data_IF_964932681785
#
_entry.id   IF_964932681785
#
_cell.length_a   1.000
_cell.length_b   1.000
_cell.length_c   1.000
_cell.angle_alpha   90.00
_cell.angle_beta   90.00
_cell.angle_gamma   90.00
#
_symmetry.space_group_name_H-M   'P 1'
#
loop_
_entity.id
_entity.type
_entity.pdbx_description
1 polymer ?
#
# COMPACT_ATOMS: atom_id res chain seq x y z
N UNK A 1 -35.39 -35.96 -36.13
CA UNK A 1 -36.68 -34.76 -36.03
C UNK A 1 -37.07 -34.70 -35.01
N UNK A 2 -37.10 -33.77 -34.80
CA UNK A 2 -37.68 -32.48 -33.87
C UNK A 2 -39.04 -33.04 -34.13
N UNK A 3 -40.20 -33.18 -32.95
CA UNK A 3 -41.48 -32.18 -32.86
C UNK A 3 -42.12 -33.04 -31.48
N UNK A 4 -42.34 -32.45 -30.10
CA UNK A 4 -43.29 -32.09 -30.14
C UNK A 4 -44.76 -32.70 -30.33
N UNK A 5 -45.15 -32.28 -28.84
CA UNK A 5 -46.31 -31.76 -28.19
C UNK A 5 -47.24 -32.74 -27.29
N UNK A 6 -47.32 -31.82 -26.19
CA UNK A 6 -48.91 -31.73 -25.16
C UNK A 6 -49.03 -33.05 -24.40
N UNK A 7 -49.48 -32.44 -23.20
CA UNK A 7 -50.67 -32.34 -22.03
C UNK A 7 -50.72 -31.51 -20.87
N UNK A 8 -51.44 -30.85 -21.19
CA UNK A 8 -52.03 -30.12 -20.33
C UNK A 8 -53.16 -30.47 -19.47
N UNK A 9 -53.41 -30.61 -17.95
CA UNK A 9 -54.30 -31.00 -17.32
C UNK A 9 -54.42 -30.10 -15.82
N UNK A 10 -54.77 -29.88 -15.69
CA UNK A 10 -54.88 -28.85 -14.78
C UNK A 10 -56.04 -29.50 -13.11
N UNK A 11 -55.64 -28.81 -12.44
CA UNK A 11 -56.27 -28.29 -10.74
C UNK A 11 -56.43 -29.40 -9.34
N UNK A 12 -56.18 -29.29 -8.30
CA UNK A 12 -57.04 -28.80 -7.47
C UNK A 12 -56.45 -28.66 -5.99
N UNK A 13 -56.86 -27.51 -5.60
CA UNK A 13 -56.56 -26.83 -4.29
C UNK A 13 -56.33 -27.66 -2.88
N UNK A 14 -56.20 -26.92 -1.95
CA UNK A 14 -56.30 -27.38 -0.46
C UNK A 14 -55.56 -26.32 0.34
N UNK A 15 -56.33 -25.14 0.68
CA UNK A 15 -55.75 -24.49 1.88
C UNK A 15 -55.88 -24.57 2.93
N UNK A 16 -55.37 -24.79 4.21
CA UNK A 16 -55.42 -24.72 5.32
C UNK A 16 -55.02 -23.60 6.27
N UNK A 17 -55.46 -22.77 6.57
CA UNK A 17 -54.53 -21.21 7.61
C UNK A 17 -55.03 -22.58 8.84
N UNK A 18 -53.71 -21.92 9.49
CA UNK A 18 -53.42 -22.00 11.01
C UNK A 18 -53.20 -20.27 11.65
N UNK A 19 -53.65 -19.81 12.34
CA UNK A 19 -53.66 -19.16 13.21
C UNK A 19 -53.12 -19.90 14.66
N UNK A 20 -51.90 -19.16 14.68
CA UNK A 20 -51.82 -18.98 16.54
C UNK A 20 -50.97 -17.81 17.08
N UNK A 21 -51.87 -16.98 17.67
CA UNK A 21 -50.85 -15.87 18.73
C UNK A 21 -51.04 -16.61 19.93
N UNK A 22 -49.44 -16.53 20.17
CA UNK A 22 -48.92 -16.26 21.67
C UNK A 22 -47.33 -15.79 22.13
N UNK A 23 -47.59 -14.58 22.98
CA UNK A 23 -46.64 -14.01 23.30
C UNK A 23 -45.70 -14.27 24.20
N UNK A 24 -44.37 -13.35 23.98
CA UNK A 24 -43.58 -13.37 24.99
C UNK A 24 -42.27 -13.48 25.24
N UNK A 25 -41.52 -12.66 24.98
CA UNK A 25 -40.10 -12.93 26.32
C UNK A 25 -38.92 -13.13 25.17
N UNK A 26 -38.55 -12.03 24.89
CA UNK A 26 -36.43 -12.51 25.32
C UNK A 26 -35.96 -11.63 23.68
N UNK A 27 -35.32 -10.37 23.57
CA UNK A 27 -34.60 -10.08 23.02
C UNK A 27 -32.89 -11.52 23.01
N UNK A 28 -33.27 -11.72 22.33
CA UNK A 28 -32.41 -12.72 21.86
C UNK A 28 -31.13 -12.22 21.01
N UNK A 29 -30.55 -10.73 21.07
CA UNK A 29 -29.50 -10.26 20.80
C UNK A 29 -28.57 -11.24 20.57
N UNK A 30 -28.96 -12.14 19.37
CA UNK A 30 -27.60 -12.77 18.24
C UNK A 30 -26.20 -12.28 18.44
N UNK A 31 -25.54 -11.87 19.59
CA UNK A 31 -24.09 -11.54 19.57
C UNK A 31 -23.63 -12.89 18.48
N UNK A 32 -23.71 -12.30 17.42
CA UNK A 32 -22.91 -12.56 16.06
C UNK A 32 -21.47 -12.88 17.29
N UNK A 33 -20.78 -14.02 17.40
CA UNK A 33 -19.45 -14.11 17.49
C UNK A 33 -18.82 -13.66 16.59
N UNK A 34 -18.74 -12.52 16.74
CA UNK A 34 -17.98 -11.65 15.66
C UNK A 34 -16.69 -11.98 15.58
N UNK A 35 -16.22 -11.52 14.12
CA UNK A 35 -15.22 -12.56 13.31
C UNK A 35 -13.98 -11.86 14.32
N UNK A 36 -13.07 -13.21 15.02
CA UNK A 36 -11.96 -12.83 15.82
C UNK A 36 -10.71 -12.91 14.66
N UNK A 37 -10.94 -13.11 13.60
CA UNK A 37 -10.01 -12.53 12.64
C UNK A 37 -9.51 -11.74 11.55
N UNK A 38 -9.00 -11.16 11.56
CA UNK A 38 -8.30 -9.75 10.76
C UNK A 38 -7.72 -10.00 9.84
N UNK A 39 -8.08 -9.70 8.53
CA UNK A 39 -7.47 -10.02 7.37
C UNK A 39 -6.63 -8.72 6.55
N UNK A 40 -5.33 -9.01 6.52
CA UNK A 40 -4.80 -7.41 6.23
C UNK A 40 -3.92 -7.81 4.82
N UNK A 41 -4.45 -7.18 3.80
CA UNK A 41 -3.47 -7.33 2.66
C UNK A 41 -2.16 -6.30 2.54
N UNK A 42 -0.79 -6.32 1.95
CA UNK A 42 0.63 -6.26 2.53
C UNK A 42 1.38 -6.76 1.26
N UNK A 43 2.35 -5.42 0.58
CA UNK A 43 3.07 -5.64 0.48
C UNK A 43 4.35 -6.99 0.98
N UNK A 44 5.66 -7.77 0.52
CA UNK A 44 5.63 -8.36 1.24
C UNK A 44 7.16 -8.48 2.85
N UNK A 45 7.80 -7.13 2.18
CA UNK A 45 8.54 -6.22 3.24
C UNK A 45 8.61 -4.74 2.66
N UNK A 46 8.83 -3.66 4.01
CA UNK A 46 8.71 -4.58 5.16
C UNK A 46 7.33 -4.59 6.11
N UNK A 47 6.43 -4.44 5.23
CA UNK A 47 4.63 -4.57 6.02
C UNK A 47 4.38 -5.61 6.08
N UNK A 48 4.48 -7.07 5.67
CA UNK A 48 3.88 -8.30 5.77
C UNK A 48 4.72 -8.67 7.04
N UNK A 49 5.94 -8.21 7.05
CA UNK A 49 7.14 -9.19 8.58
C UNK A 49 6.82 -8.11 9.31
N UNK A 50 6.77 -6.90 9.80
CA UNK A 50 6.17 -6.20 10.76
C UNK A 50 4.60 -6.71 11.10
N UNK A 51 3.76 -7.20 10.11
CA UNK A 51 2.87 -7.73 10.43
C UNK A 51 2.56 -8.95 11.57
N UNK A 52 3.51 -10.05 10.19
CA UNK A 52 3.57 -11.39 11.21
C UNK A 52 4.58 -11.23 12.55
N UNK A 53 5.88 -10.47 12.07
CA UNK A 53 6.85 -10.99 13.32
C UNK A 53 6.51 -10.01 14.52
N UNK A 54 6.08 -8.43 14.02
CA UNK A 54 5.86 -7.80 15.58
C UNK A 54 4.24 -7.71 16.11
N UNK A 55 3.20 -7.43 14.86
CA UNK A 55 1.77 -7.51 15.25
C UNK A 55 1.25 -9.02 15.75
N UNK A 56 1.34 -9.91 15.08
CA UNK A 56 0.66 -10.84 15.36
C UNK A 56 0.44 -11.13 16.72
N UNK A 57 1.59 -11.78 17.54
CA UNK A 57 1.02 -12.16 18.76
C UNK A 57 0.71 -11.24 19.66
N UNK A 58 0.83 -9.92 19.25
CA UNK A 58 0.28 -8.56 20.11
C UNK A 58 -1.11 -8.68 19.64
N UNK A 59 -1.48 -9.20 19.00
CA UNK A 59 -3.27 -9.39 18.73
C UNK A 59 -3.74 -10.10 19.16
N UNK A 60 -3.31 -11.70 18.81
CA UNK A 60 -3.60 -12.53 19.50
C UNK A 60 -3.65 -12.78 21.09
N UNK A 61 -2.68 -11.90 21.88
CA UNK A 61 -3.07 -11.67 23.07
C UNK A 61 -4.59 -10.99 23.78
N UNK A 62 -5.15 -10.07 22.30
CA UNK A 62 -6.61 -9.30 22.10
C UNK A 62 -7.20 -10.18 21.70
N UNK A 63 -7.23 -11.57 21.80
CA UNK A 63 -8.43 -12.43 21.36
C UNK A 63 -8.19 -12.29 19.59
N UNK A 64 -7.75 -11.56 18.71
CA UNK A 64 -7.82 -11.45 17.32
C UNK A 64 -6.41 -12.41 16.45
N UNK A 65 -7.25 -13.26 16.00
CA UNK A 65 -5.63 -13.57 14.93
C UNK A 65 -5.84 -12.84 13.35
N UNK A 66 -4.55 -12.37 13.74
CA UNK A 66 -4.23 -11.78 12.29
C UNK A 66 -3.79 -12.56 11.01
N UNK A 67 -4.53 -12.93 10.26
CA UNK A 67 -4.35 -13.23 8.61
C UNK A 67 -3.43 -12.38 7.82
N UNK A 68 -2.19 -12.56 7.26
CA UNK A 68 -1.45 -11.86 5.92
C UNK A 68 -1.80 -12.14 5.04
N UNK A 69 -1.82 -11.01 3.93
CA UNK A 69 -2.23 -11.93 2.30
C UNK A 69 -0.71 -10.84 1.90
N UNK A 70 -0.40 -11.78 1.02
CA UNK A 70 1.07 -10.68 0.48
C UNK A 70 0.69 -10.72 -0.57
N UNK A 71 1.06 -9.15 -1.65
CA UNK A 71 0.95 -9.03 -2.80
C UNK A 71 2.17 -8.53 -3.08
N UNK A 72 2.27 -8.56 -4.53
CA UNK A 72 3.82 -8.31 -5.41
C UNK A 72 3.38 -6.73 -5.92
N UNK A 73 2.38 -6.55 -5.92
CA UNK A 73 1.80 -5.42 -7.21
C UNK A 73 1.48 -4.18 -6.07
N UNK A 74 1.33 -2.91 -6.37
CA UNK A 74 -0.05 -1.70 -5.44
C UNK A 74 -1.00 -1.61 -6.59
N UNK A 75 -1.69 -2.74 -7.21
CA UNK A 75 -3.42 -2.57 -7.43
C UNK A 75 -4.09 -3.24 -6.62
N UNK A 76 -3.86 -5.07 -6.70
CA UNK A 76 -4.25 -5.75 -6.26
C UNK A 76 -4.82 -5.47 -4.64
N UNK A 77 -3.76 -5.02 -3.96
CA UNK A 77 -4.20 -4.62 -2.23
C UNK A 77 -5.58 -3.69 -2.13
N UNK A 78 -5.89 -2.75 -3.11
CA UNK A 78 -6.49 -1.61 -2.79
C UNK A 78 -7.81 -2.79 -3.49
N UNK A 79 -7.68 -3.07 -4.33
CA UNK A 79 -8.67 -3.81 -5.19
C UNK A 79 -9.40 -4.88 -4.37
N UNK A 80 -8.77 -5.91 -3.02
CA UNK A 80 -9.53 -6.73 -2.23
C UNK A 80 -9.70 -6.25 -1.29
N UNK A 81 -9.21 -5.06 -0.76
CA UNK A 81 -10.12 -4.25 0.24
C UNK A 81 -11.24 -3.67 -0.01
N UNK A 82 -10.99 -2.83 -1.28
CA UNK A 82 -12.39 -2.25 -1.60
C UNK A 82 -13.57 -3.36 -1.93
N UNK A 83 -13.08 -4.64 -2.18
CA UNK A 83 -14.45 -5.93 -2.30
C UNK A 83 -14.37 -6.61 -1.07
N UNK A 84 -14.09 -5.93 -0.01
CA UNK A 84 -14.21 -6.85 1.06
C UNK A 84 -13.52 -8.23 1.19
N UNK A 85 -12.46 -8.56 0.01
CA UNK A 85 -12.16 -9.82 0.84
C UNK A 85 -11.28 -9.84 1.43
N UNK A 86 -10.60 -8.63 1.81
CA UNK A 86 -9.52 -8.28 3.42
C UNK A 86 -10.19 -7.21 4.09
N UNK A 87 -10.19 -7.33 4.98
CA UNK A 87 -10.43 -5.85 5.90
C UNK A 87 -9.56 -4.66 6.09
N UNK A 88 -8.19 -4.91 5.60
CA UNK A 88 -7.55 -3.73 5.44
C UNK A 88 -6.33 -4.01 4.64
N UNK A 89 -5.94 -3.27 3.89
CA UNK A 89 -4.15 -2.50 3.54
C UNK A 89 -3.09 -2.33 4.03
N UNK A 90 -2.20 -2.89 3.91
CA UNK A 90 -0.73 -1.92 4.98
C UNK A 90 0.05 -2.29 3.69
N UNK A 91 0.24 -0.98 2.40
CA UNK A 91 1.36 -1.12 1.28
C UNK A 91 1.49 0.18 0.95
N UNK A 92 0.79 1.13 1.38
CA UNK A 92 0.80 2.16 0.63
C UNK A 92 0.67 3.71 1.52
N UNK A 93 1.34 4.65 0.52
CA UNK A 93 1.43 6.51 1.34
C UNK A 93 0.03 6.73 0.96
N UNK A 94 -0.69 8.35 1.62
CA UNK A 94 -1.42 8.55 1.61
C UNK A 94 -1.87 9.81 0.34
N UNK A 95 -0.75 9.95 -0.63
CA UNK A 95 -0.35 10.44 -1.88
C UNK A 95 -1.02 9.08 -2.63
N UNK A 96 -0.50 8.46 -2.70
CA UNK A 96 -1.21 7.39 -3.70
C UNK A 96 -2.20 6.87 -3.35
N UNK A 97 -2.96 6.79 -2.18
CA UNK A 97 -4.16 6.49 -1.47
C UNK A 97 -5.60 7.49 -2.47
N UNK A 98 -5.13 8.90 -2.01
CA UNK A 98 -6.19 9.72 -2.45
C UNK A 98 -5.44 9.23 -4.14
N UNK A 99 -4.77 9.13 -5.19
CA UNK A 99 -4.37 9.34 -6.21
C UNK A 99 -5.68 7.85 -6.94
N UNK A 100 -5.34 6.94 -6.04
CA UNK A 100 -6.35 5.41 -6.43
C UNK A 100 -7.19 5.85 -6.41
N UNK A 101 -8.04 6.41 -4.94
CA UNK A 101 -9.51 6.64 -4.75
C UNK A 101 -10.14 7.56 -6.14
N UNK A 102 -9.60 8.29 -6.89
CA UNK A 102 -9.51 9.34 -7.67
C UNK A 102 -9.83 9.25 -9.16
N UNK A 103 -8.95 7.79 -9.27
CA UNK A 103 -8.76 7.29 -10.67
C UNK A 103 -9.71 5.85 -10.76
N UNK A 104 -10.06 5.47 -9.60
CA UNK A 104 -10.62 4.10 -9.48
C UNK A 104 -12.09 4.33 -9.01
N UNK A 105 -12.43 5.86 -8.63
CA UNK A 105 -13.60 5.93 -8.26
C UNK A 105 -14.36 5.04 -7.09
N UNK A 106 -13.20 4.87 -6.21
CA UNK A 106 -12.65 4.36 -4.86
C UNK A 106 -13.07 5.20 -3.36
N UNK A 107 -13.76 5.06 -2.57
CA UNK A 107 -13.47 5.59 -1.06
C UNK A 107 -12.74 5.16 0.05
N UNK A 108 -11.91 4.29 -0.34
CA UNK A 108 -10.79 3.72 0.77
C UNK A 108 -10.23 5.10 1.89
N UNK A 109 -10.07 4.65 3.11
CA UNK A 109 -9.81 5.35 4.16
C UNK A 109 -8.93 4.92 4.83
N UNK A 110 -7.37 6.12 4.99
CA UNK A 110 -6.57 5.95 5.92
C UNK A 110 -6.84 6.46 7.17
N UNK A 111 -6.37 5.12 7.74
CA UNK A 111 -6.64 4.89 9.33
C UNK A 111 -5.88 6.20 10.40
N UNK A 112 -4.37 5.53 10.13
CA UNK A 112 -3.63 5.56 10.35
C UNK A 112 -1.89 5.35 9.61
N UNK A 113 -1.14 6.72 9.72
CA UNK A 113 0.01 7.00 9.84
C UNK A 113 1.05 6.12 10.28
N UNK A 114 1.54 4.99 9.97
CA UNK A 114 2.51 3.61 10.74
C UNK A 114 3.95 4.02 10.73
N UNK A 115 4.42 4.14 9.69
CA UNK A 115 5.70 3.99 9.12
C UNK A 115 6.12 4.75 7.89
N UNK A 116 7.28 5.55 7.83
CA UNK A 116 8.06 6.18 6.55
C UNK A 116 9.46 5.49 6.17
N UNK A 117 9.01 5.35 4.43
CA UNK A 117 10.42 4.54 3.75
C UNK A 117 11.27 5.24 2.73
N UNK A 118 12.23 6.12 3.41
CA UNK A 118 13.06 6.84 2.40
C UNK A 118 13.42 6.28 0.93
N UNK A 119 12.72 6.76 -0.08
CA UNK A 119 12.93 6.53 -1.37
C UNK A 119 14.28 6.85 -1.62
N UNK A 120 15.23 5.99 -2.71
CA UNK A 120 16.57 6.12 -2.92
C UNK A 120 16.96 6.42 -4.18
N UNK A 121 18.11 6.35 -4.51
CA UNK A 121 18.61 6.48 -5.56
C UNK A 121 20.09 5.70 -5.77
N UNK A 122 19.79 4.48 -6.58
CA UNK A 122 20.72 3.15 -6.54
C UNK A 122 21.39 3.12 -7.67
N UNK A 123 22.50 2.62 -7.37
CA UNK A 123 23.76 2.81 -8.63
C UNK A 123 23.23 1.58 -9.42
N UNK A 124 23.51 1.42 -10.89
CA UNK A 124 23.14 0.61 -11.75
C UNK A 124 24.64 0.48 -12.68
N UNK A 125 24.51 0.32 -13.59
CA UNK A 125 25.85 0.34 -14.59
C UNK A 125 26.90 1.66 -14.42
N UNK A 126 26.08 2.27 -13.67
CA UNK A 126 27.58 3.80 -13.19
C UNK A 126 26.78 4.27 -11.49
N UNK A 127 27.96 4.33 -10.77
CA UNK A 127 28.45 4.58 -9.58
C UNK A 127 28.18 5.71 -8.67
N UNK A 128 28.59 7.17 -9.59
CA UNK A 128 28.62 8.11 -8.68
C UNK A 128 27.19 9.31 -9.90
N UNK A 129 26.47 9.79 -9.18
CA UNK A 129 25.80 10.83 -9.66
C UNK A 129 26.57 11.85 -10.05
N UNK A 130 27.37 12.14 -9.50
CA UNK A 130 28.41 13.66 -9.63
C UNK A 130 29.28 13.73 -11.04
N UNK A 131 29.28 12.75 -11.69
CA UNK A 131 29.87 12.12 -12.61
C UNK A 131 28.95 11.45 -13.95
N UNK A 132 27.78 11.77 -13.92
CA UNK A 132 26.72 11.30 -14.66
C UNK A 132 26.74 11.66 -16.37
N UNK A 133 27.01 10.67 -16.85
CA UNK A 133 27.39 10.65 -18.82
C UNK A 133 25.80 11.34 -18.68
N UNK A 134 25.98 12.56 -20.01
CA UNK A 134 25.47 12.72 -20.91
C UNK A 134 24.33 11.63 -21.78
N UNK A 135 23.33 11.86 -21.54
CA UNK A 135 22.30 10.47 -21.84
C UNK A 135 22.25 9.39 -21.04
N UNK A 136 22.50 9.40 -19.83
CA UNK A 136 22.63 8.19 -19.06
C UNK A 136 20.82 8.27 -18.79
N UNK A 137 20.79 6.63 -18.28
CA UNK A 137 19.11 6.35 -18.16
C UNK A 137 19.08 6.21 -16.78
N UNK A 138 17.77 6.63 -16.32
CA UNK A 138 17.34 6.50 -15.30
C UNK A 138 15.90 5.88 -14.81
N UNK A 139 15.49 4.42 -14.39
CA UNK A 139 14.58 3.99 -13.79
C UNK A 139 13.78 4.74 -12.92
N UNK A 140 12.64 4.28 -13.08
CA UNK A 140 11.80 5.43 -12.29
C UNK A 140 10.17 4.42 -11.67
N UNK A 141 9.20 4.57 -10.67
CA UNK A 141 7.85 4.12 -11.02
C UNK A 141 7.25 4.66 -12.03
N UNK A 142 6.67 4.70 -12.65
CA UNK A 142 5.36 4.63 -13.55
C UNK A 142 4.55 4.99 -12.84
N UNK A 143 3.36 4.71 -11.84
CA UNK A 143 2.55 5.41 -11.05
C UNK A 143 2.58 6.69 -10.70
N UNK A 144 1.43 7.39 -11.05
CA UNK A 144 1.67 9.20 -10.50
C UNK A 144 2.66 9.74 -9.86
N UNK A 145 1.91 8.92 -8.58
CA UNK A 145 2.92 9.67 -7.21
C UNK A 145 3.99 9.23 -6.74
N UNK A 146 4.23 7.74 -7.14
CA UNK A 146 5.67 7.30 -6.99
C UNK A 146 6.94 7.71 -7.97
N UNK A 147 6.09 8.43 -9.16
CA UNK A 147 6.72 9.05 -10.48
C UNK A 147 7.19 10.25 -9.62
N UNK A 148 6.58 11.22 -9.61
CA UNK A 148 6.33 12.48 -9.13
C UNK A 148 7.24 12.66 -7.88
N UNK A 149 7.30 11.79 -6.91
CA UNK A 149 8.27 11.37 -5.74
C UNK A 149 9.70 11.05 -6.53
N UNK A 150 10.13 10.41 -7.19
CA UNK A 150 11.34 10.06 -7.87
C UNK A 150 11.78 11.30 -8.36
N UNK A 151 10.93 12.07 -9.02
CA UNK A 151 11.44 13.01 -9.92
C UNK A 151 12.03 14.54 -9.01
N UNK A 152 10.66 14.85 -8.08
CA UNK A 152 10.95 15.25 -6.65
C UNK A 152 12.90 14.91 -5.78
N UNK A 153 13.30 13.78 -6.03
CA UNK A 153 14.61 13.11 -5.81
C UNK A 153 15.83 13.57 -6.35
N UNK A 154 15.36 13.49 -7.98
CA UNK A 154 15.89 13.86 -9.03
C UNK A 154 16.60 15.41 -8.61
N UNK A 155 15.76 16.03 -8.68
CA UNK A 155 15.26 17.51 -8.57
C UNK A 155 16.44 18.17 -7.09
N UNK A 156 16.13 17.31 -5.69
CA UNK A 156 16.91 17.73 -4.72
C UNK A 156 18.27 17.30 -4.62
N UNK A 157 18.39 16.60 -5.43
CA UNK A 157 20.31 15.88 -6.13
C UNK A 157 20.61 17.20 -7.09
N UNK A 158 19.73 17.71 -7.77
CA UNK A 158 20.31 18.85 -8.88
C UNK A 158 20.91 18.15 -10.19
N UNK A 159 19.94 16.68 -10.59
CA UNK A 159 20.31 16.62 -11.38
C UNK A 159 19.33 16.69 -12.90
N UNK A 160 18.13 17.54 -12.12
CA UNK A 160 17.04 18.16 -13.12
C UNK A 160 16.71 19.69 -12.16
N UNK A 161 15.80 20.07 -13.25
CA UNK A 161 15.30 21.08 -12.27
C UNK A 161 13.55 20.55 -12.96
N UNK A 162 12.24 21.25 -11.58
CA UNK A 162 10.94 20.72 -12.25
C UNK A 162 10.54 22.17 -12.29
N UNK A 163 9.37 22.18 -13.22
CA UNK A 163 8.80 23.37 -13.21
C UNK A 163 8.18 24.16 -12.29
N UNK A 164 7.69 22.94 -11.38
CA UNK A 164 7.20 23.23 -10.16
C UNK A 164 7.94 22.48 -9.37
N UNK A 165 8.61 22.83 -8.12
CA UNK A 165 9.28 22.11 -7.04
C UNK A 165 8.72 21.28 -6.14
N UNK A 166 6.95 21.70 -5.81
CA UNK A 166 6.13 21.32 -4.66
C UNK A 166 4.95 19.99 -5.83
N UNK A 167 5.43 19.69 -7.38
CA UNK A 167 4.22 18.97 -7.64
C UNK A 167 4.96 17.52 -8.03
N UNK A 168 3.43 16.73 -6.82
CA UNK A 168 3.67 15.49 -6.07
C UNK A 168 3.30 14.56 -7.47
N UNK A 169 2.80 14.62 -8.36
CA UNK A 169 2.89 14.09 -10.06
C UNK A 169 3.53 14.61 -11.00
N UNK A 170 4.47 15.32 -10.21
CA UNK A 170 5.17 15.24 -11.79
C UNK A 170 6.01 14.65 -12.33
N UNK A 171 5.87 14.69 -14.14
CA UNK A 171 6.61 13.94 -15.20
C UNK A 171 7.64 14.09 -15.51
N UNK A 172 8.00 13.51 -16.88
CA UNK A 172 9.15 13.80 -17.73
C UNK A 172 8.75 15.22 -18.15
N UNK A 173 7.53 15.68 -18.51
CA UNK A 173 6.77 16.59 -19.61
C UNK A 173 6.90 18.01 -18.40
N UNK A 174 7.31 18.11 -16.86
CA UNK A 174 7.66 19.00 -15.55
C UNK A 174 8.97 19.09 -15.40
N UNK A 175 9.81 18.76 -16.40
CA UNK A 175 11.22 18.54 -16.38
C UNK A 175 11.31 20.51 -16.66
N UNK A 176 11.57 21.20 -16.14
CA UNK A 176 12.37 22.64 -16.88
C UNK A 176 13.32 22.31 -17.16
N UNK A 177 14.72 21.58 -16.60
CA UNK A 177 16.62 21.88 -17.10
C UNK A 177 16.43 20.63 -16.90
N UNK A 178 17.53 20.04 -18.51
CA UNK A 178 18.20 18.27 -17.74
C UNK A 178 19.39 18.61 -18.25
N UNK A 179 20.52 18.93 -17.69
CA UNK A 179 21.92 19.39 -18.18
C UNK A 179 22.39 18.41 -18.49
N UNK A 180 22.01 17.20 -18.06
CA UNK A 180 22.49 15.74 -18.25
C UNK A 180 21.91 14.95 -19.24
N UNK A 181 20.97 15.76 -20.17
CA UNK A 181 19.85 14.87 -20.97
C UNK A 181 19.49 13.02 -20.69
N UNK A 182 19.14 13.10 -19.32
CA UNK A 182 18.82 12.15 -19.03
C UNK A 182 17.60 11.78 -19.80
N UNK A 183 18.23 10.17 -19.47
CA UNK A 183 16.35 9.75 -20.05
C UNK A 183 15.86 8.74 -19.20
N UNK A 184 14.58 9.50 -18.83
CA UNK A 184 14.06 8.76 -17.69
C UNK A 184 13.32 7.36 -18.69
N UNK A 185 13.20 5.90 -17.90
CA UNK A 185 13.07 4.95 -18.32
C UNK A 185 11.27 4.40 -17.06
N UNK A 186 10.67 4.78 -17.23
CA UNK A 186 9.56 4.74 -16.57
C UNK A 186 8.84 3.13 -17.00
N UNK A 187 8.77 2.77 -14.99
CA UNK A 187 8.37 1.42 -15.44
C UNK A 187 7.61 0.83 -14.27
N UNK A 188 6.92 -0.37 -13.56
CA UNK A 188 6.43 -0.55 -13.01
C UNK A 188 6.89 -0.86 -11.29
N UNK A 189 6.54 -0.21 -10.28
CA UNK A 189 7.26 -0.07 -9.04
C UNK A 189 8.13 -1.06 -8.77
N UNK A 190 7.33 -2.40 -8.77
CA UNK A 190 7.53 -3.41 -8.39
C UNK A 190 9.25 -4.30 -9.48
N UNK A 191 9.61 -3.69 -10.81
CA UNK A 191 10.28 -3.55 -11.31
C UNK A 191 11.60 -3.22 -11.20
N UNK A 192 11.20 -1.99 -11.02
CA UNK A 192 12.58 -1.02 -11.44
C UNK A 192 13.70 -0.92 -10.47
N UNK A 193 13.80 -2.11 -8.91
CA UNK A 193 15.66 -2.45 -9.11
C UNK A 193 15.32 -3.39 -10.08
N UNK A 194 14.90 -4.60 -10.95
CA UNK A 194 15.44 -5.34 -11.69
C UNK A 194 16.60 -4.43 -13.10
N UNK A 195 15.87 -2.94 -12.61
CA UNK A 195 16.34 -2.44 -14.09
C UNK A 195 17.96 -2.03 -13.94
N UNK A 196 18.48 -2.27 -12.60
CA UNK A 196 19.52 -1.79 -11.70
C UNK A 196 20.78 -2.54 -13.26
N UNK A 197 20.54 -3.21 -13.76
CA UNK A 197 21.52 -4.41 -14.49
C UNK A 197 21.60 -3.47 -16.35
N UNK A 198 20.78 -2.87 -16.41
CA UNK A 198 20.42 -2.26 -18.02
C UNK A 198 20.49 -1.33 -17.90
N UNK A 199 20.05 -0.33 -16.45
CA UNK A 199 20.41 1.55 -16.83
C UNK A 199 21.27 1.76 -16.12
N UNK A 200 21.63 3.34 -15.97
CA UNK A 200 22.57 4.04 -15.17
C UNK A 200 22.64 3.81 -13.56
N UNK A 201 20.97 4.25 -13.26
CA UNK A 201 20.84 4.18 -12.00
C UNK A 201 19.38 4.22 -11.85
N UNK A 202 18.71 3.91 -10.48
CA UNK A 202 17.17 3.74 -10.46
C UNK A 202 16.77 4.41 -9.10
N UNK A 203 15.21 4.86 -9.12
CA UNK A 203 14.84 5.47 -8.14
C UNK A 203 14.31 4.59 -7.50
N UNK A 204 14.26 4.15 -6.31
CA UNK A 204 13.32 2.76 -5.98
C UNK A 204 12.59 3.00 -4.51
N UNK A 205 11.64 2.74 -4.55
CA UNK A 205 10.66 2.82 -3.14
C UNK A 205 11.57 1.99 -2.34
N UNK A 206 11.50 1.91 -0.67
CA UNK A 206 11.56 1.34 0.12
C UNK A 206 11.47 -0.11 0.31
N UNK A 207 10.26 -0.37 0.79
CA UNK A 207 10.02 -1.79 0.05
C UNK A 207 10.49 -2.80 -0.58
N UNK A 208 10.55 -1.94 -2.10
CA UNK A 208 10.96 -2.81 -3.24
C UNK A 208 12.30 -3.06 -3.12
N UNK A 209 13.63 -1.95 -2.75
CA UNK A 209 14.62 -1.79 -2.42
C UNK A 209 15.20 -2.90 -1.15
N UNK A 210 14.35 -3.03 -0.33
CA UNK A 210 14.73 -3.75 0.99
C UNK A 210 14.16 -5.57 0.49
N UNK A 211 13.19 -5.81 -0.25
CA UNK A 211 12.92 -6.76 -0.78
C UNK A 211 13.95 -7.27 -1.64
N UNK A 212 14.22 -6.36 -2.53
CA UNK A 212 15.71 -6.64 -3.53
C UNK A 212 16.89 -6.98 -2.54
N UNK A 213 16.83 -6.59 -1.55
CA UNK A 213 18.66 -6.73 -0.24
C UNK A 213 19.04 -5.90 -0.38
N UNK A 214 18.58 -4.23 -0.90
CA UNK A 214 19.20 -3.10 -0.62
C UNK A 214 18.73 -2.25 0.70
N UNK A 215 19.74 -1.60 1.27
CA UNK A 215 19.47 -0.47 2.27
C UNK A 215 19.71 0.86 1.89
N UNK A 216 19.02 1.59 2.50
CA UNK A 216 19.90 3.51 2.70
C UNK A 216 21.17 3.46 2.51
N UNK A 217 21.69 2.73 3.54
CA UNK A 217 22.92 2.59 3.64
C UNK A 217 24.27 2.53 1.91
N UNK A 218 22.67 1.63 1.18
CA UNK A 218 23.65 1.53 -0.40
C UNK A 218 23.03 2.35 -1.35
N UNK A 219 22.05 3.37 -0.72
CA UNK A 219 22.04 4.26 -2.20
C UNK A 219 23.01 5.23 -2.42
N UNK A 220 22.56 5.63 -3.33
CA UNK A 220 23.63 6.99 -3.74
C UNK A 220 23.11 8.52 -3.52
N UNK A 221 22.05 8.50 -2.86
CA UNK A 221 20.90 9.44 -2.64
C UNK A 221 20.12 8.93 -2.12
N UNK A 222 19.55 10.16 -0.86
CA UNK A 222 18.37 9.61 -0.45
C UNK A 222 17.23 10.71 -0.02
N UNK A 223 15.96 10.50 -0.15
CA UNK A 223 14.94 12.10 -0.06
C UNK A 223 15.50 12.04 1.63
N UNK A 224 15.47 13.69 1.82
CA UNK A 224 15.49 14.25 2.30
C UNK A 224 14.41 13.85 3.64
N UNK A 225 14.51 12.93 4.45
CA UNK A 225 13.27 12.13 5.59
C UNK A 225 13.06 13.64 6.60
N UNK A 226 12.63 14.66 6.38
CA UNK A 226 12.29 15.87 6.99
C UNK A 226 10.86 15.82 7.56
N UNK A 227 9.89 16.21 8.22
CA UNK A 227 8.76 16.10 8.28
C UNK A 227 7.70 16.60 7.13
N UNK A 228 8.42 17.29 6.16
CA UNK A 228 7.19 17.45 5.21
C UNK A 228 7.59 15.83 3.94
N UNK A 229 8.50 15.15 4.24
CA UNK A 229 8.77 14.06 3.61
C UNK A 229 7.57 12.75 4.13
N UNK A 230 8.07 12.72 5.55
CA UNK A 230 7.27 11.81 5.93
C UNK A 230 5.92 12.00 6.12
N UNK A 231 5.11 13.40 6.34
CA UNK A 231 3.80 13.71 6.47
C UNK A 231 3.25 13.54 5.01
N UNK A 232 3.98 13.65 3.69
CA UNK A 232 3.33 13.14 2.34
C UNK A 232 3.89 11.56 2.27
N UNK A 233 4.42 11.09 2.80
CA UNK A 233 4.87 9.59 1.88
C UNK A 233 5.19 8.47 3.25
N UNK A 234 4.14 8.91 4.67
CA UNK A 234 4.12 7.81 5.65
C UNK A 234 3.24 6.89 4.52
N UNK A 235 3.20 5.69 5.21
CA UNK A 235 2.32 4.32 5.09
C UNK A 235 1.32 4.61 5.87
N UNK A 236 0.20 3.93 5.25
CA UNK A 236 -1.21 3.70 5.86
C UNK A 236 -1.63 2.70 6.50
N UNK A 237 -2.31 2.45 7.41
CA UNK A 237 -3.18 1.05 7.33
C UNK A 237 -4.40 1.67 6.84
N UNK A 238 -4.98 1.21 5.91
CA UNK A 238 -6.35 1.33 4.93
C UNK A 238 -7.26 0.80 4.65
N UNK A 239 -8.79 0.60 4.54
CA UNK A 239 -9.73 0.53 4.71
C UNK A 239 -11.03 0.66 4.25
N UNK A 240 -12.21 0.30 4.32
CA UNK A 240 -13.59 1.20 3.66
C UNK A 240 -14.04 1.90 4.72
N UNK A 241 -14.90 2.90 4.50
CA UNK A 241 -15.40 3.27 5.41
C UNK A 241 -16.26 2.52 6.55
N UNK A 242 -16.68 1.23 6.14
CA UNK A 242 -17.55 0.61 6.79
C UNK A 242 -16.79 -0.11 7.85
N UNK A 243 -15.50 -0.18 7.41
CA UNK A 243 -14.64 -1.12 8.40
C UNK A 243 -13.51 -0.06 9.35
N UNK A 244 -14.13 1.07 8.78
CA UNK A 244 -13.08 2.46 9.71
C UNK A 244 -13.01 2.50 10.85
N UNK A 245 -14.34 2.14 12.10
CA UNK A 245 -14.63 2.02 13.29
C UNK A 245 -14.33 0.62 13.84
N UNK A 246 -13.88 -0.25 13.05
CA UNK A 246 -13.51 -1.78 13.45
C UNK A 246 -12.72 -1.92 14.54
N UNK A 247 -12.88 -2.20 15.94
CA UNK A 247 -12.36 -2.36 16.79
C UNK A 247 -10.92 -2.95 16.66
N UNK A 248 -10.94 -4.55 16.15
CA UNK A 248 -9.75 -5.01 15.34
C UNK A 248 -8.46 -4.09 14.53
N UNK A 249 -9.11 -3.51 14.08
CA UNK A 249 -8.45 -2.41 13.13
C UNK A 249 -7.61 -1.46 14.00
N UNK A 250 -8.74 -0.87 14.81
CA UNK A 250 -8.53 0.24 16.05
C UNK A 250 -7.26 -0.55 17.04
N UNK A 251 -7.11 -2.09 17.27
CA UNK A 251 -5.63 -2.75 17.83
C UNK A 251 -5.25 -2.81 17.33
N UNK A 252 -4.92 -3.08 15.80
CA UNK A 252 -3.67 -3.35 14.81
C UNK A 252 -3.13 -1.84 14.93
N UNK A 253 -3.67 -0.70 14.80
CA UNK A 253 -2.74 0.43 14.74
C UNK A 253 -2.66 0.72 16.36
N UNK A 254 -2.91 0.62 17.34
CA UNK A 254 -2.78 0.70 19.13
C UNK A 254 -1.54 -0.22 18.96
N UNK A 255 -1.02 -1.48 18.44
CA UNK A 255 0.03 -1.99 18.48
C UNK A 255 0.91 -1.15 17.23
N UNK A 256 0.34 -0.93 16.25
CA UNK A 256 1.58 -0.32 15.12
C UNK A 256 2.04 1.17 15.39
N UNK A 257 1.40 1.86 16.88
CA UNK A 257 1.56 3.01 16.86
C UNK A 257 2.11 3.05 18.76
N UNK A 258 2.70 2.22 18.85
CA UNK A 258 3.23 1.76 20.39
C UNK A 258 5.04 2.16 20.61
N UNK A 259 5.55 2.45 21.54
CA UNK A 259 6.81 2.89 21.78
C UNK A 259 7.39 1.77 21.73
N UNK A 260 7.37 0.49 21.83
CA UNK A 260 8.04 -0.81 21.49
C UNK A 260 7.89 -1.17 20.26
N UNK A 261 6.97 -0.73 19.14
CA UNK A 261 7.09 -0.99 17.84
C UNK A 261 8.11 0.46 17.25
N UNK A 262 7.83 1.49 17.77
CA UNK A 262 9.48 2.23 17.33
C UNK A 262 10.84 1.52 17.57
N UNK A 263 11.06 1.08 18.87
CA UNK A 263 11.96 0.05 19.19
C UNK A 263 12.02 -0.78 18.05
N UNK A 264 11.50 -1.55 17.88
CA UNK A 264 11.54 -2.76 17.24
C UNK A 264 12.31 -2.19 15.62
N UNK A 265 11.59 -0.86 14.98
CA UNK A 265 11.72 -0.57 13.53
C UNK A 265 13.36 -0.33 13.42
N UNK A 266 13.59 0.74 14.82
CA UNK A 266 15.09 0.93 14.94
C UNK A 266 15.89 -0.55 15.12
N UNK A 267 15.61 -1.25 15.89
CA UNK A 267 16.36 -2.27 15.63
C UNK A 267 16.36 -3.10 14.66
N UNK A 268 15.44 -3.24 13.55
CA UNK A 268 15.03 -4.23 12.80
C UNK A 268 15.37 -3.95 11.24
N UNK A 269 15.24 -2.63 11.25
CA UNK A 269 15.59 -1.98 9.70
C UNK A 269 16.14 -0.55 10.26
N UNK A 270 16.84 -0.04 10.97
CA UNK A 270 17.43 1.30 11.08
C UNK A 270 16.75 2.60 10.98
N UNK A 271 17.73 2.84 9.53
CA UNK A 271 16.83 4.01 8.53
C UNK A 271 16.20 3.27 7.42
N UNK A 272 16.56 2.28 7.41
CA UNK A 272 15.17 1.94 6.28
C UNK A 272 14.10 2.11 6.31
N UNK A 273 13.09 1.90 7.73
CA UNK A 273 12.00 2.11 8.05
C UNK A 273 12.10 2.56 9.56
N UNK A 274 11.40 4.18 9.03
CA UNK A 274 11.08 4.85 10.51
C UNK A 274 10.11 5.17 10.90
N UNK A 275 9.31 5.46 12.07
CA UNK A 275 8.39 5.42 12.62
C UNK A 275 7.98 7.04 11.94
N UNK A 276 6.21 7.20 11.48
CA UNK A 276 5.34 8.37 11.23
C UNK A 276 4.66 8.76 12.30
N UNK A 277 4.46 8.14 13.33
CA UNK A 277 3.94 8.42 14.66
C UNK A 277 4.19 9.09 15.77
#
# INVERSE_FOLDING_TARGET
>A
MISRRNFIASAAALIATGALSACSGGTAGGGSSSKKTLTVAASPSPHAEILNKFAKDKLAQKDIELTVKEYTDYIIPNQVTTSGEVDANYFQHINYLNNYNKQNGTDLVGVAAIHYEPMGIYAGKSKDLKDIASGAQIAVPNDPTNEGRAFLLLAQEGLITLKDPDNLEATPGDVADNPHSIKFVEVEAAAVSRQLQDVDFAVINGNYAIEAGFHVADALAVEQSDGKAVEQYANYIVTTPAEKDDERIKALVEVLTSDDFKAYLSKTYDKDVLPAF
#
